data_IF_351220942879
#
_entry.id   IF_351220942879
#
_cell.length_a   1.000
_cell.length_b   1.000
_cell.length_c   1.000
_cell.angle_alpha   90.00
_cell.angle_beta   90.00
_cell.angle_gamma   90.00
#
_symmetry.space_group_name_H-M   'P 1'
#
loop_
_entity.id
_entity.type
_entity.pdbx_description
1 polymer ?
#
# COMPACT_ATOMS: atom_id res chain seq x y z
N UNK A 1 11.07 73.10 22.40
CA UNK A 1 11.56 72.90 23.39
C UNK A 1 12.64 71.53 22.79
N UNK A 2 14.18 72.73 22.58
CA UNK A 2 15.42 72.16 21.92
C UNK A 2 15.75 70.74 23.26
N UNK A 3 15.62 69.54 22.85
CA UNK A 3 16.29 69.04 23.91
C UNK A 3 17.67 68.99 23.99
N UNK A 4 17.72 68.85 25.36
CA UNK A 4 19.56 68.62 25.93
C UNK A 4 20.15 68.04 25.29
N UNK A 5 21.37 68.46 24.08
CA UNK A 5 22.18 67.07 23.87
C UNK A 5 22.72 66.64 25.04
N UNK A 6 22.92 64.88 24.67
CA UNK A 6 23.03 64.00 25.83
C UNK A 6 24.37 64.43 26.72
N UNK A 7 24.34 64.53 28.23
CA UNK A 7 25.40 64.79 28.88
C UNK A 7 26.84 63.33 28.41
N UNK A 8 27.95 63.81 28.91
CA UNK A 8 28.96 63.37 28.93
C UNK A 8 28.87 61.70 29.40
N UNK A 9 27.98 61.18 30.78
CA UNK A 9 27.50 60.31 30.71
C UNK A 9 26.56 59.18 30.02
N UNK A 10 25.82 60.05 29.56
CA UNK A 10 24.84 59.84 28.67
C UNK A 10 25.18 58.63 27.47
N UNK A 11 26.48 59.48 26.90
CA UNK A 11 27.30 59.33 25.33
C UNK A 11 27.86 57.89 25.87
N UNK A 12 28.35 57.50 27.42
CA UNK A 12 29.36 56.88 27.90
C UNK A 12 28.65 55.89 28.29
N UNK A 13 27.11 55.68 28.60
CA UNK A 13 26.16 54.68 28.47
C UNK A 13 26.00 53.79 27.87
N UNK A 14 25.42 55.16 27.09
CA UNK A 14 25.15 54.40 25.36
C UNK A 14 26.29 53.51 24.60
N UNK A 15 27.44 54.30 24.58
CA UNK A 15 28.43 53.29 24.19
C UNK A 15 28.55 52.21 24.89
N UNK A 16 28.52 51.68 25.67
CA UNK A 16 28.69 50.78 26.88
C UNK A 16 27.23 49.55 25.92
N UNK A 17 26.89 50.01 26.66
CA UNK A 17 25.18 49.27 25.86
C UNK A 17 25.82 49.24 24.55
N UNK A 18 25.92 49.55 23.59
CA UNK A 18 26.80 49.12 22.64
C UNK A 18 27.16 47.78 22.27
N UNK A 19 28.32 47.95 23.06
CA UNK A 19 29.54 47.06 23.15
C UNK A 19 29.06 45.91 24.04
N UNK A 20 27.77 46.06 24.83
CA UNK A 20 27.57 44.80 25.15
C UNK A 20 26.18 44.00 24.01
N UNK A 21 25.37 44.84 23.20
CA UNK A 21 24.67 44.28 22.41
C UNK A 21 25.40 43.75 20.94
N UNK A 22 26.97 44.36 20.75
CA UNK A 22 27.61 43.76 19.77
C UNK A 22 28.29 42.20 19.83
N UNK A 23 28.60 42.62 21.53
CA UNK A 23 29.00 40.62 21.91
C UNK A 23 27.86 40.12 22.08
N UNK A 24 26.17 39.98 22.36
CA UNK A 24 25.73 39.48 22.11
C UNK A 24 25.26 38.79 20.35
N UNK A 25 25.50 39.60 19.76
CA UNK A 25 24.37 39.59 18.56
C UNK A 25 25.96 38.53 17.38
N UNK A 26 27.11 38.66 18.09
CA UNK A 26 28.17 37.70 17.18
C UNK A 26 27.40 36.09 17.33
N UNK A 27 28.35 35.74 15.66
CA UNK A 27 27.38 34.70 14.88
C UNK A 27 27.98 33.75 15.35
N UNK A 28 29.58 33.71 15.49
CA UNK A 28 30.18 32.69 16.10
C UNK A 28 31.60 32.83 17.15
N UNK A 29 32.17 32.10 17.71
CA UNK A 29 32.95 32.23 18.95
C UNK A 29 34.35 33.52 18.39
N UNK A 30 34.49 33.09 16.87
CA UNK A 30 36.22 33.95 16.41
C UNK A 30 35.45 35.30 16.06
N UNK A 31 34.03 36.08 15.67
CA UNK A 31 34.08 37.38 15.73
C UNK A 31 33.38 37.75 16.82
N UNK A 32 32.90 36.72 17.97
CA UNK A 32 32.92 37.42 19.52
C UNK A 32 34.15 37.69 20.26
N UNK A 33 35.27 36.92 19.81
CA UNK A 33 36.79 36.82 20.50
C UNK A 33 37.26 38.34 19.56
N UNK A 34 37.47 38.66 18.47
CA UNK A 34 37.78 39.82 17.92
C UNK A 34 37.11 41.09 18.55
N UNK A 35 35.59 40.98 18.66
CA UNK A 35 34.87 42.55 19.49
C UNK A 35 35.60 42.14 21.05
N UNK A 36 35.94 41.28 21.55
CA UNK A 36 36.50 41.57 22.71
C UNK A 36 37.41 42.10 23.34
N UNK A 37 38.35 41.92 22.37
CA UNK A 37 39.45 42.06 22.41
C UNK A 37 39.99 43.98 21.78
N UNK A 38 39.20 44.15 20.70
CA UNK A 38 39.19 45.17 19.72
C UNK A 38 37.83 46.60 20.24
N UNK A 39 36.65 45.76 20.83
CA UNK A 39 36.02 47.21 20.20
C UNK A 39 35.86 47.95 21.58
N UNK A 40 36.26 47.72 22.90
CA UNK A 40 36.00 47.78 24.25
C UNK A 40 37.26 48.72 24.38
N UNK A 41 38.34 49.11 22.93
CA UNK A 41 39.45 49.86 23.09
C UNK A 41 38.97 51.40 23.23
N UNK A 42 37.85 51.97 22.32
CA UNK A 42 38.21 53.79 22.60
C UNK A 42 37.11 53.71 23.95
N UNK A 43 36.65 53.18 24.55
CA UNK A 43 35.92 53.49 26.05
C UNK A 43 37.06 53.05 27.22
N UNK A 44 38.27 52.26 27.18
CA UNK A 44 38.56 51.87 28.07
C UNK A 44 40.04 52.55 27.99
N UNK A 45 40.62 52.73 26.62
CA UNK A 45 42.05 53.41 26.63
C UNK A 45 42.91 52.26 26.91
N UNK A 46 42.50 50.75 26.53
CA UNK A 46 43.81 49.91 26.46
C UNK A 46 44.80 50.22 25.51
N UNK A 47 45.59 49.36 25.46
CA UNK A 47 46.67 49.80 24.22
C UNK A 47 46.56 48.45 23.31
N UNK A 48 46.69 46.98 24.53
CA UNK A 48 46.90 45.95 24.33
C UNK A 48 45.76 44.85 24.67
N UNK A 49 45.00 44.02 24.19
CA UNK A 49 43.96 43.10 24.80
C UNK A 49 44.22 42.20 24.31
N UNK A 50 44.37 40.90 25.16
CA UNK A 50 44.25 39.23 24.57
C UNK A 50 42.87 38.71 25.73
N UNK A 51 42.81 37.81 24.65
CA UNK A 51 41.84 36.82 25.73
C UNK A 51 42.42 35.19 25.43
N UNK A 52 42.09 34.93 26.52
CA UNK A 52 42.56 33.66 26.81
C UNK A 52 41.96 32.61 27.55
N UNK A 53 41.64 31.84 26.50
CA UNK A 53 40.44 30.98 27.12
C UNK A 53 41.32 29.13 27.49
N UNK A 54 41.08 28.52 28.39
CA UNK A 54 41.69 27.53 29.42
C UNK A 54 43.53 27.78 28.80
N UNK A 55 44.07 28.86 29.38
CA UNK A 55 45.33 29.08 29.33
C UNK A 55 45.59 29.60 27.89
N UNK A 56 45.09 29.57 26.94
CA UNK A 56 46.01 29.93 25.72
C UNK A 56 45.04 31.13 24.76
N UNK A 57 46.11 31.66 24.16
CA UNK A 57 45.32 33.24 23.60
C UNK A 57 44.63 32.68 22.42
N UNK A 58 43.57 33.10 22.26
CA UNK A 58 42.19 33.32 21.29
C UNK A 58 42.30 34.08 20.54
N UNK A 59 42.34 35.56 20.91
CA UNK A 59 42.59 36.75 20.05
C UNK A 59 43.46 37.70 20.92
N UNK A 60 43.74 38.89 19.84
CA UNK A 60 45.17 39.61 20.59
C UNK A 60 44.17 41.10 19.80
N UNK A 61 44.30 42.41 20.58
CA UNK A 61 43.92 43.65 19.87
C UNK A 61 44.69 43.78 17.96
N UNK A 62 44.37 44.32 17.47
CA UNK A 62 44.65 44.52 16.04
C UNK A 62 44.38 43.17 15.23
N UNK A 63 44.91 42.32 15.29
CA UNK A 63 45.30 41.50 14.89
C UNK A 63 44.01 40.13 14.62
N UNK A 64 43.87 39.51 13.47
CA UNK A 64 42.90 38.48 12.79
C UNK A 64 43.37 37.06 13.59
N UNK A 65 44.60 36.76 13.26
CA UNK A 65 45.07 35.15 13.25
C UNK A 65 45.93 35.34 14.60
N UNK A 66 45.69 34.79 15.41
CA UNK A 66 46.77 34.37 16.83
C UNK A 66 48.18 33.75 16.29
N UNK A 67 49.27 33.60 16.54
CA UNK A 67 50.66 33.12 16.24
C UNK A 67 51.04 32.64 17.33
N UNK A 68 50.88 31.48 17.51
CA UNK A 68 51.26 30.91 18.77
C UNK A 68 52.99 30.94 19.59
N UNK A 69 53.82 30.91 18.41
CA UNK A 69 55.33 31.70 18.91
C UNK A 69 55.44 32.88 18.68
N UNK A 70 54.32 34.08 19.17
CA UNK A 70 54.66 35.32 19.31
C UNK A 70 55.04 35.59 20.16
N UNK A 71 56.05 36.53 20.46
CA UNK A 71 57.20 36.59 21.74
C UNK A 71 55.46 37.50 23.06
N UNK A 72 54.83 38.30 22.39
CA UNK A 72 53.91 39.37 23.37
C UNK A 72 52.58 37.76 23.54
N UNK A 73 52.42 36.44 23.06
CA UNK A 73 51.50 35.33 22.99
C UNK A 73 51.95 34.70 24.23
N UNK A 74 53.26 34.58 24.07
CA UNK A 74 54.50 33.11 25.23
C UNK A 74 54.42 33.91 26.52
N UNK A 75 54.42 35.56 26.44
CA UNK A 75 54.38 36.52 27.71
C UNK A 75 52.84 36.83 28.21
N UNK A 76 51.60 36.33 27.46
CA UNK A 76 50.35 36.73 28.15
C UNK A 76 49.98 35.59 28.94
N UNK A 77 50.29 34.33 28.05
CA UNK A 77 49.91 33.27 28.25
C UNK A 77 50.99 32.72 29.52
N UNK A 78 52.13 32.84 30.06
CA UNK A 78 52.43 32.66 30.40
C UNK A 78 52.79 33.73 32.29
N UNK A 79 51.78 34.78 32.37
CA UNK A 79 51.52 35.96 32.79
C UNK A 79 50.71 35.10 33.47
N UNK A 80 49.39 34.52 32.63
CA UNK A 80 48.24 33.83 32.88
C UNK A 80 48.72 32.85 34.10
N UNK A 81 49.23 31.95 33.29
CA UNK A 81 49.63 30.67 34.06
C UNK A 81 50.32 31.26 35.91
N UNK A 82 51.21 32.00 35.69
CA UNK A 82 51.22 32.47 37.11
C UNK A 82 50.68 33.54 37.96
N UNK A 83 49.42 33.67 37.36
CA UNK A 83 48.18 34.26 38.14
C UNK A 83 47.55 32.84 38.65
N UNK A 84 47.22 31.84 37.98
CA UNK A 84 46.41 30.19 37.87
C UNK A 84 47.41 29.54 39.56
N UNK A 85 48.95 29.79 39.46
CA UNK A 85 49.34 28.98 40.20
C UNK A 85 49.43 29.81 42.00
N UNK A 86 48.99 31.45 41.62
CA UNK A 86 48.50 31.90 42.94
C UNK A 86 47.07 31.90 43.27
N UNK A 87 46.44 31.27 42.34
CA UNK A 87 44.78 31.59 42.52
C UNK A 87 43.90 32.56 42.85
N UNK A 88 44.62 33.49 41.77
CA UNK A 88 44.45 34.81 41.48
C UNK A 88 43.89 34.61 40.39
N UNK A 89 43.33 33.96 39.07
CA UNK A 89 42.40 34.28 38.07
C UNK A 89 40.68 34.35 38.41
N UNK A 90 40.18 34.15 39.44
CA UNK A 90 38.94 34.43 39.77
C UNK A 90 38.38 35.26 40.26
N UNK A 91 39.13 36.54 40.97
CA UNK A 91 38.83 37.77 40.63
C UNK A 91 39.31 38.81 39.56
N UNK A 92 38.60 39.84 39.33
CA UNK A 92 39.20 40.68 38.81
C UNK A 92 40.20 41.59 40.06
N UNK A 93 41.52 41.91 38.49
CA UNK A 93 42.70 42.91 39.90
C UNK A 93 43.38 43.28 38.46
N UNK A 94 44.35 44.77 39.34
CA UNK A 94 45.15 45.07 38.85
C UNK A 94 46.95 44.06 39.02
N UNK A 95 46.97 43.13 37.57
CA UNK A 95 48.55 42.57 37.78
C UNK A 95 49.28 43.58 38.39
N UNK A 96 50.27 43.25 39.52
CA UNK A 96 51.22 43.43 40.32
C UNK A 96 52.60 42.99 39.56
N UNK A 97 53.63 43.58 39.15
CA UNK A 97 54.42 43.09 38.25
C UNK A 97 55.60 42.41 39.06
N UNK A 98 54.99 42.89 40.86
CA UNK A 98 56.51 41.68 41.96
C UNK A 98 56.04 40.99 41.81
N UNK A 99 54.59 40.58 41.55
CA UNK A 99 54.54 38.75 41.69
C UNK A 99 54.70 38.01 40.16
N UNK A 100 54.84 38.75 39.35
CA UNK A 100 55.72 37.63 38.11
C UNK A 100 56.99 37.33 38.38
N UNK A 101 57.46 36.44 37.16
CA UNK A 101 59.10 35.57 37.42
C UNK A 101 59.17 36.68 36.53
N UNK A 102 60.96 36.56 36.85
CA UNK A 102 61.70 37.60 36.13
C UNK A 102 61.63 37.82 35.03
N UNK A 103 61.44 36.76 34.44
CA UNK A 103 61.25 36.99 32.65
C UNK A 103 60.25 37.43 32.32
N UNK A 104 59.14 36.94 32.93
CA UNK A 104 57.36 37.90 32.37
C UNK A 104 57.87 39.04 32.64
N UNK A 105 58.51 39.71 34.22
CA UNK A 105 58.65 40.92 34.43
C UNK A 105 59.34 41.91 32.95
N UNK A 106 60.33 41.08 32.72
CA UNK A 106 61.20 41.89 31.81
C UNK A 106 60.24 41.76 30.04
N UNK A 107 59.69 40.85 29.98
CA UNK A 107 58.68 40.90 28.54
C UNK A 107 57.50 41.84 29.14
N UNK A 108 56.86 41.97 30.55
CA UNK A 108 55.90 43.02 30.91
C UNK A 108 56.52 44.18 30.23
N UNK A 109 57.71 45.04 30.42
CA UNK A 109 58.52 46.40 30.87
C UNK A 109 58.65 46.10 28.74
N UNK A 110 59.05 45.35 28.15
CA UNK A 110 59.55 45.68 26.81
C UNK A 110 58.45 45.03 25.80
N UNK A 111 57.45 44.52 26.14
CA UNK A 111 56.45 44.13 24.83
C UNK A 111 55.20 44.97 25.56
N UNK A 112 54.46 45.01 26.76
CA UNK A 112 53.43 45.78 27.00
C UNK A 112 53.31 47.02 27.62
N UNK A 113 51.92 47.36 28.02
CA UNK A 113 52.01 48.81 28.68
C UNK A 113 52.19 48.75 29.90
N UNK A 114 52.48 49.22 30.91
CA UNK A 114 52.97 49.21 32.33
C UNK A 114 52.16 48.61 33.50
N UNK A 115 50.90 49.11 32.83
CA UNK A 115 49.78 48.40 33.75
C UNK A 115 49.22 47.45 33.40
N UNK A 116 48.85 46.39 33.87
CA UNK A 116 48.15 45.23 33.24
C UNK A 116 46.33 45.01 33.98
N UNK A 117 45.37 44.85 33.83
CA UNK A 117 44.56 44.00 34.50
C UNK A 117 43.73 42.86 33.92
N UNK A 118 44.02 42.22 34.77
CA UNK A 118 42.91 40.73 34.83
C UNK A 118 41.50 40.89 34.86
N UNK A 119 40.76 40.41 33.55
CA UNK A 119 39.55 40.29 33.68
C UNK A 119 38.71 38.92 33.69
N UNK A 120 38.25 38.54 34.90
CA UNK A 120 38.12 36.96 34.86
C UNK A 120 36.40 36.60 33.69
N UNK A 121 36.25 35.40 32.99
CA UNK A 121 35.47 34.94 32.49
C UNK A 121 34.83 34.03 32.91
N UNK A 122 33.58 33.28 33.69
CA UNK A 122 33.15 32.62 34.92
C UNK A 122 31.96 31.80 33.96
N UNK A 123 32.09 30.64 34.38
CA UNK A 123 30.95 30.37 33.34
C UNK A 123 29.52 30.22 34.24
N UNK A 124 28.65 29.22 34.23
CA UNK A 124 26.81 29.57 34.94
C UNK A 124 27.44 29.05 36.65
N UNK A 125 28.53 28.00 36.73
CA UNK A 125 28.65 27.80 38.09
C UNK A 125 29.74 28.79 38.74
N UNK A 126 30.02 29.41 38.43
CA UNK A 126 30.74 30.33 39.26
C UNK A 126 32.34 30.11 38.72
N UNK A 127 33.03 29.04 37.76
CA UNK A 127 33.94 28.76 37.61
C UNK A 127 34.93 29.73 36.46
N UNK A 128 36.26 29.91 36.56
CA UNK A 128 36.29 31.07 35.50
C UNK A 128 37.35 30.12 34.38
N UNK A 129 36.86 29.74 33.45
CA UNK A 129 36.97 29.37 32.34
C UNK A 129 38.20 29.94 31.04
N UNK A 130 38.41 30.85 31.35
CA UNK A 130 39.39 32.04 30.71
C UNK A 130 39.14 33.56 31.05
N UNK A 131 39.87 34.67 30.49
CA UNK A 131 40.17 35.94 30.63
C UNK A 131 40.46 36.75 29.84
N UNK A 132 40.14 38.43 29.87
CA UNK A 132 40.66 39.16 29.46
C UNK A 132 42.13 39.90 30.23
N UNK A 133 43.49 39.88 29.46
CA UNK A 133 44.15 40.38 29.78
C UNK A 133 44.52 41.82 28.91
N UNK A 134 44.39 43.02 29.78
CA UNK A 134 44.05 44.81 29.50
C UNK A 134 45.57 45.37 29.93
N UNK A 135 46.19 45.85 28.65
CA UNK A 135 47.63 46.07 29.17
C UNK A 135 47.20 47.50 28.93
N UNK A 136 47.70 48.87 29.53
CA UNK A 136 47.18 50.37 29.57
C UNK A 136 48.13 50.93 30.31
N UNK A 137 48.04 52.20 29.99
CA UNK A 137 49.77 53.20 30.72
C UNK A 137 49.32 53.61 32.49
N UNK A 138 47.63 53.41 32.65
CA UNK A 138 47.66 54.24 33.44
C UNK A 138 46.93 52.85 34.39
N UNK A 139 46.22 52.99 35.90
CA UNK A 139 45.68 51.46 36.90
C UNK A 139 44.05 51.81 36.13
N UNK A 140 43.37 51.17 36.56
CA UNK A 140 41.84 50.89 35.97
C UNK A 140 41.15 51.53 37.34
N UNK A 141 40.63 52.83 37.34
CA UNK A 141 39.39 53.42 38.53
C UNK A 141 38.18 52.51 39.04
N UNK A 142 38.32 52.25 40.22
CA UNK A 142 36.74 51.78 40.62
C UNK A 142 35.81 51.35 39.63
N UNK A 143 35.30 52.72 39.49
CA UNK A 143 34.09 52.53 38.34
C UNK A 143 34.36 51.91 36.85
N UNK A 144 35.59 52.05 36.39
CA UNK A 144 36.17 51.13 35.06
C UNK A 144 36.03 49.80 34.90
N UNK A 145 36.62 49.25 36.43
CA UNK A 145 36.78 48.39 37.35
C UNK A 145 35.20 47.56 37.17
N UNK A 146 34.41 48.20 37.83
CA UNK A 146 32.97 47.56 37.98
C UNK A 146 32.26 47.82 36.34
N UNK A 147 32.70 48.43 35.42
CA UNK A 147 32.00 48.55 34.14
C UNK A 147 32.57 47.25 33.53
N UNK A 148 34.30 46.80 33.35
CA UNK A 148 34.57 46.14 33.14
C UNK A 148 34.24 44.66 33.81
N UNK A 149 34.10 44.38 34.64
CA UNK A 149 33.54 42.84 35.52
C UNK A 149 32.04 43.10 34.70
N UNK A 150 30.89 43.93 34.92
CA UNK A 150 29.97 43.61 34.05
C UNK A 150 29.58 42.89 32.66
N UNK A 151 30.80 44.18 31.73
CA UNK A 151 31.23 43.79 30.29
C UNK A 151 31.67 42.26 30.10
N UNK A 152 32.28 41.68 31.50
CA UNK A 152 32.77 40.10 31.50
C UNK A 152 32.16 39.32 31.52
N UNK A 153 30.74 39.58 31.82
CA UNK A 153 29.30 38.70 32.64
C UNK A 153 29.07 38.73 30.84
N UNK A 154 28.76 39.78 30.22
CA UNK A 154 28.36 39.55 29.16
C UNK A 154 28.97 38.96 27.94
N UNK A 155 30.43 38.96 27.82
CA UNK A 155 31.07 38.35 27.27
C UNK A 155 31.13 36.73 27.62
N UNK A 156 31.37 36.64 28.25
CA UNK A 156 31.12 35.25 29.21
C UNK A 156 30.06 34.64 28.98
N UNK A 157 28.77 35.07 29.24
CA UNK A 157 27.46 34.27 28.45
C UNK A 157 27.36 34.69 27.09
N UNK A 158 27.91 35.29 26.22
CA UNK A 158 27.62 35.04 24.87
C UNK A 158 28.26 33.98 24.31
N UNK A 159 29.67 33.59 24.74
CA UNK A 159 30.79 32.85 24.84
C UNK A 159 30.24 31.41 24.82
N UNK A 160 29.45 31.12 26.32
CA UNK A 160 28.80 29.80 26.51
C UNK A 160 27.54 29.79 25.55
N UNK A 161 26.96 30.68 24.91
CA UNK A 161 25.66 30.67 24.05
C UNK A 161 26.56 29.80 22.66
N UNK A 162 27.39 30.47 22.02
CA UNK A 162 27.88 30.32 20.84
C UNK A 162 29.01 28.71 21.05
N UNK A 163 29.34 28.47 22.17
CA UNK A 163 29.84 27.00 22.33
C UNK A 163 29.22 25.69 21.86
N UNK A 164 29.35 24.82 21.13
CA UNK A 164 28.87 23.81 20.42
C UNK A 164 28.41 23.19 22.01
N UNK A 165 26.75 22.95 21.88
CA UNK A 165 26.29 22.01 22.72
C UNK A 165 26.34 20.47 22.18
N UNK A 166 26.98 19.78 23.02
CA UNK A 166 26.64 18.25 22.81
C UNK A 166 24.73 18.66 22.35
N UNK A 167 24.73 18.02 21.15
CA UNK A 167 23.04 17.73 20.64
C UNK A 167 22.78 16.67 21.24
N UNK A 168 21.51 16.86 21.98
CA UNK A 168 20.53 15.58 22.87
C UNK A 168 19.97 15.06 21.44
N UNK A 169 20.76 13.93 21.20
CA UNK A 169 20.30 12.76 19.85
C UNK A 169 19.96 11.94 20.90
N UNK A 170 18.51 11.13 21.37
CA UNK A 170 17.88 10.68 21.46
C UNK A 170 18.37 8.80 20.90
N UNK A 171 19.77 8.58 21.24
CA UNK A 171 20.35 7.13 20.06
C UNK A 171 19.90 5.95 21.16
N UNK A 172 19.09 5.57 20.67
CA UNK A 172 18.64 4.31 20.92
C UNK A 172 19.94 3.26 20.77
N UNK A 173 19.98 2.30 21.96
CA UNK A 173 21.38 1.80 21.94
C UNK A 173 21.57 0.94 20.58
N UNK A 174 22.12 0.62 19.60
CA UNK A 174 22.36 -0.51 18.44
C UNK A 174 21.67 -1.74 18.69
N UNK A 175 21.85 -2.35 20.08
CA UNK A 175 21.35 -4.02 20.90
C UNK A 175 19.82 -3.50 20.91
N UNK A 176 18.89 -2.45 21.08
CA UNK A 176 17.46 -2.41 21.52
C UNK A 176 16.93 -2.46 19.82
N UNK A 177 17.73 -2.32 19.10
CA UNK A 177 17.44 -1.66 17.36
C UNK A 177 17.33 -3.23 16.62
N UNK A 178 18.45 -4.14 16.81
CA UNK A 178 18.76 -4.93 16.81
C UNK A 178 18.05 -6.08 17.50
N UNK A 179 17.51 -6.03 18.49
CA UNK A 179 16.52 -6.76 19.13
C UNK A 179 14.89 -6.69 18.60
N UNK A 180 14.79 -5.03 18.71
CA UNK A 180 13.34 -4.95 17.59
C UNK A 180 13.45 -5.29 16.69
N UNK A 181 14.78 -5.77 15.55
CA UNK A 181 14.25 -5.63 14.17
C UNK A 181 14.28 -7.33 14.22
N UNK A 182 15.11 -7.90 14.80
CA UNK A 182 14.86 -9.61 15.70
C UNK A 182 13.91 -10.08 15.74
N UNK A 183 12.78 -9.34 16.54
CA UNK A 183 11.47 -9.56 16.86
C UNK A 183 10.91 -9.05 16.21
N UNK A 184 10.39 -8.54 14.97
CA UNK A 184 9.70 -8.33 13.73
C UNK A 184 9.81 -9.26 12.67
N UNK A 185 11.50 -9.44 12.65
CA UNK A 185 11.55 -10.75 11.47
C UNK A 185 11.02 -11.80 12.27
N UNK A 186 10.62 -12.59 13.61
CA UNK A 186 10.19 -13.25 13.81
C UNK A 186 9.03 -13.59 14.05
N UNK A 187 8.06 -12.16 14.07
CA UNK A 187 6.69 -12.12 13.85
C UNK A 187 6.29 -12.43 12.30
N UNK A 188 7.11 -11.76 11.62
CA UNK A 188 6.80 -11.76 10.18
C UNK A 188 7.15 -13.65 9.91
N UNK A 189 7.46 -14.56 10.39
CA UNK A 189 8.05 -16.12 10.42
C UNK A 189 6.60 -16.92 10.87
N UNK A 190 5.57 -15.88 11.30
CA UNK A 190 4.81 -16.75 12.13
C UNK A 190 3.76 -17.24 10.76
N UNK A 191 3.23 -18.54 10.70
CA UNK A 191 2.55 -19.44 9.58
C UNK A 191 0.82 -18.33 9.76
N UNK A 192 0.72 -17.76 8.85
CA UNK A 192 -1.05 -17.85 8.96
C UNK A 192 -1.79 -18.12 7.65
N UNK A 193 -3.04 -18.48 7.94
CA UNK A 193 -3.99 -18.80 6.67
C UNK A 193 -3.94 -18.23 5.85
N UNK A 194 -3.50 -18.29 4.20
CA UNK A 194 -3.77 -17.44 3.31
C UNK A 194 -5.66 -17.48 3.12
N UNK A 195 -6.00 -15.74 2.53
CA UNK A 195 -7.25 -16.35 1.74
C UNK A 195 -7.48 -15.28 1.11
N UNK A 196 -8.27 -16.02 0.02
CA UNK A 196 -8.57 -14.84 -1.28
C UNK A 196 -10.29 -14.73 -1.25
N UNK A 197 -10.56 -13.59 -1.73
CA UNK A 197 -12.03 -13.16 -1.99
C UNK A 197 -12.22 -13.13 -3.46
N UNK A 198 -13.64 -14.00 -3.97
CA UNK A 198 -13.53 -14.21 -5.21
C UNK A 198 -15.28 -13.78 -5.50
N UNK A 199 -15.74 -13.54 -6.65
CA UNK A 199 -17.03 -13.54 -6.62
C UNK A 199 -17.61 -15.07 -7.12
N UNK A 200 -18.97 -15.47 -6.54
CA UNK A 200 -19.40 -16.74 -6.65
C UNK A 200 -21.43 -16.70 -6.94
N UNK A 201 -21.88 -17.49 -7.63
CA UNK A 201 -22.42 -17.99 -7.71
C UNK A 201 -22.79 -19.32 -7.49
N UNK A 202 -24.38 -19.91 -7.10
CA UNK A 202 -24.98 -20.81 -6.30
C UNK A 202 -25.55 -21.08 -7.51
N UNK A 203 -25.46 -22.30 -8.26
CA UNK A 203 -25.58 -23.11 -9.30
C UNK A 203 -25.78 -24.07 -9.24
N UNK A 204 -26.85 -25.33 -9.86
CA UNK A 204 -27.37 -26.02 -10.25
C UNK A 204 -26.01 -27.59 -9.93
N UNK A 205 -26.12 -28.39 -8.81
CA UNK A 205 -25.26 -29.59 -9.23
C UNK A 205 -26.01 -30.13 -9.97
N UNK A 206 -25.07 -31.14 -11.24
CA UNK A 206 -25.52 -31.99 -11.70
C UNK A 206 -27.02 -31.73 -12.90
N UNK A 207 -27.26 -30.51 -13.17
CA UNK A 207 -28.49 -30.12 -14.21
C UNK A 207 -28.40 -30.79 -15.34
N UNK A 208 -29.34 -30.97 -16.16
CA UNK A 208 -29.28 -31.74 -17.48
C UNK A 208 -29.54 -30.52 -18.68
N UNK A 209 -28.72 -30.69 -19.05
CA UNK A 209 -28.89 -29.50 -20.30
C UNK A 209 -29.89 -29.76 -21.51
N UNK A 210 -31.11 -28.93 -21.74
CA UNK A 210 -32.18 -29.65 -22.63
C UNK A 210 -31.86 -28.37 -24.37
N UNK A 211 -31.30 -29.26 -25.02
CA UNK A 211 -31.24 -28.28 -26.35
C UNK A 211 -32.14 -28.85 -27.44
N UNK A 212 -31.91 -28.49 -28.48
CA UNK A 212 -32.83 -28.06 -29.61
C UNK A 212 -32.75 -29.57 -30.01
N UNK A 213 -33.90 -30.40 -30.41
CA UNK A 213 -33.41 -31.38 -31.16
C UNK A 213 -33.75 -31.33 -32.85
N UNK A 214 -34.10 -30.29 -32.99
CA UNK A 214 -34.18 -30.22 -34.55
C UNK A 214 -34.24 -28.88 -34.78
N UNK A 215 -33.75 -28.39 -36.01
CA UNK A 215 -33.51 -27.03 -36.67
C UNK A 215 -35.18 -26.09 -36.85
N UNK A 216 -35.04 -25.45 -36.47
CA UNK A 216 -36.31 -24.53 -36.64
C UNK A 216 -36.50 -23.62 -35.61
N UNK A 217 -37.85 -22.34 -35.86
CA UNK A 217 -37.75 -21.55 -35.19
C UNK A 217 -38.96 -22.08 -33.95
N UNK A 218 -38.77 -21.38 -32.76
CA UNK A 218 -39.06 -21.35 -31.04
C UNK A 218 -40.56 -20.49 -31.22
N UNK A 219 -41.82 -21.56 -31.17
CA UNK A 219 -43.15 -20.62 -31.12
C UNK A 219 -43.33 -20.20 -30.27
N UNK A 220 -43.03 -20.90 -28.68
CA UNK A 220 -43.31 -20.63 -27.45
C UNK A 220 -42.67 -21.17 -26.56
N UNK A 221 -42.28 -20.40 -25.94
CA UNK A 221 -42.09 -21.29 -24.05
C UNK A 221 -42.98 -21.65 -23.25
N UNK A 222 -43.69 -23.12 -22.62
CA UNK A 222 -44.96 -23.51 -22.03
C UNK A 222 -44.47 -23.36 -20.30
N UNK A 223 -43.11 -22.83 -20.57
CA UNK A 223 -42.37 -22.76 -18.76
C UNK A 223 -41.93 -21.79 -18.98
N UNK A 224 -41.78 -21.05 -17.25
CA UNK A 224 -41.32 -19.69 -16.63
C UNK A 224 -40.10 -20.47 -16.22
N UNK A 225 -39.03 -19.26 -16.49
CA UNK A 225 -38.01 -19.49 -15.39
C UNK A 225 -37.88 -19.16 -14.12
N UNK A 226 -37.29 -21.04 -13.25
CA UNK A 226 -37.16 -21.51 -12.04
C UNK A 226 -38.67 -21.94 -11.95
N UNK A 227 -39.23 -22.36 -12.76
CA UNK A 227 -40.78 -23.14 -12.84
C UNK A 227 -40.26 -24.53 -12.51
N UNK A 228 -41.25 -25.48 -11.51
CA UNK A 228 -40.86 -26.81 -11.38
C UNK A 228 -41.67 -27.50 -12.27
N UNK A 229 -41.05 -28.19 -12.81
CA UNK A 229 -41.60 -29.05 -13.78
C UNK A 229 -41.93 -30.83 -13.97
N UNK A 230 -42.34 -31.67 -14.39
CA UNK A 230 -42.05 -32.60 -13.97
C UNK A 230 -41.86 -33.43 -15.01
N UNK A 231 -41.35 -34.75 -14.85
CA UNK A 231 -41.06 -35.73 -16.46
C UNK A 231 -42.26 -35.81 -17.23
N UNK A 232 -42.13 -35.62 -18.76
CA UNK A 232 -43.30 -35.27 -19.77
C UNK A 232 -43.42 -33.87 -20.15
N UNK A 233 -43.14 -33.07 -19.00
CA UNK A 233 -44.35 -31.93 -19.14
C UNK A 233 -43.40 -31.06 -20.64
N UNK A 234 -44.34 -30.54 -21.14
CA UNK A 234 -43.64 -29.86 -22.07
C UNK A 234 -43.32 -28.44 -22.04
N UNK A 235 -41.95 -27.99 -22.96
CA UNK A 235 -40.87 -26.93 -22.28
C UNK A 235 -41.25 -26.14 -23.26
N UNK A 236 -41.09 -26.54 -24.57
CA UNK A 236 -40.75 -24.92 -25.52
C UNK A 236 -41.80 -26.48 -26.72
N UNK A 237 -42.51 -25.14 -27.93
CA UNK A 237 -42.89 -25.56 -28.44
C UNK A 237 -42.09 -24.79 -30.09
N UNK A 238 -41.94 -25.85 -31.13
CA UNK A 238 -41.61 -25.23 -32.32
C UNK A 238 -42.64 -25.12 -33.11
N UNK A 239 -42.54 -24.24 -34.29
CA UNK A 239 -43.36 -23.90 -35.18
C UNK A 239 -42.92 -25.02 -36.54
N UNK A 240 -44.53 -25.87 -35.80
CA UNK A 240 -44.78 -27.21 -36.45
C UNK A 240 -45.64 -26.77 -38.07
N UNK A 241 -45.95 -25.81 -38.59
CA UNK A 241 -46.66 -26.05 -39.34
C UNK A 241 -46.11 -26.62 -40.68
N UNK A 242 -45.10 -26.33 -41.27
CA UNK A 242 -44.58 -27.32 -42.30
C UNK A 242 -44.04 -28.94 -41.84
N UNK A 243 -43.81 -28.99 -40.88
CA UNK A 243 -43.49 -30.38 -40.22
C UNK A 243 -45.03 -31.41 -40.33
N UNK A 244 -46.45 -30.86 -39.43
CA UNK A 244 -47.94 -31.27 -39.66
C UNK A 244 -47.78 -31.07 -41.13
N UNK A 245 -48.49 -30.57 -41.82
CA UNK A 245 -48.02 -30.36 -43.59
C UNK A 245 -47.62 -31.50 -43.94
N UNK A 246 -46.40 -31.76 -43.89
CA UNK A 246 -45.20 -32.84 -44.43
C UNK A 246 -45.96 -34.21 -43.96
N UNK A 247 -46.75 -34.25 -42.63
CA UNK A 247 -46.62 -35.65 -41.84
C UNK A 247 -48.43 -35.63 -41.97
N UNK A 248 -48.95 -34.68 -42.41
CA UNK A 248 -50.32 -35.17 -43.52
C UNK A 248 -50.23 -35.79 -44.56
N UNK A 249 -49.61 -35.11 -45.32
CA UNK A 249 -49.07 -35.72 -46.82
C UNK A 249 -48.99 -36.98 -47.13
N UNK A 250 -47.86 -37.35 -45.96
CA UNK A 250 -47.50 -38.67 -45.37
C UNK A 250 -48.41 -39.66 -45.69
N UNK A 251 -48.85 -39.43 -44.47
CA UNK A 251 -50.33 -40.32 -44.49
C UNK A 251 -51.45 -40.32 -45.24
N UNK A 252 -51.82 -39.68 -46.07
CA UNK A 252 -52.38 -39.46 -47.36
C UNK A 252 -52.14 -40.40 -48.20
N UNK A 253 -50.53 -40.04 -48.51
CA UNK A 253 -50.08 -40.69 -49.38
C UNK A 253 -49.88 -42.08 -48.96
N UNK A 254 -49.30 -42.44 -47.61
CA UNK A 254 -49.88 -43.91 -47.39
C UNK A 254 -51.09 -44.50 -47.82
N UNK A 255 -52.54 -44.17 -47.04
CA UNK A 255 -53.76 -44.32 -47.42
C UNK A 255 -54.04 -44.32 -49.21
N UNK A 256 -53.54 -44.07 -49.74
CA UNK A 256 -53.30 -44.32 -51.23
C UNK A 256 -52.65 -45.35 -51.63
N UNK A 257 -51.35 -45.82 -51.30
CA UNK A 257 -50.37 -46.89 -51.66
C UNK A 257 -51.54 -48.22 -50.75
N UNK A 258 -51.79 -48.08 -49.82
CA UNK A 258 -52.80 -48.80 -49.43
C UNK A 258 -54.27 -49.38 -50.05
N UNK A 259 -54.72 -48.30 -50.64
CA UNK A 259 -55.94 -48.77 -51.43
C UNK A 259 -55.09 -49.17 -52.64
N UNK A 260 -54.57 -48.74 -53.06
CA UNK A 260 -54.00 -49.55 -54.25
C UNK A 260 -53.17 -50.96 -54.23
N UNK A 261 -53.05 -51.53 -53.20
CA UNK A 261 -52.97 -52.28 -52.79
C UNK A 261 -53.69 -53.30 -52.44
N UNK A 262 -54.66 -52.98 -51.87
CA UNK A 262 -56.03 -53.58 -51.70
C UNK A 262 -56.72 -54.04 -52.92
N UNK A 263 -56.39 -53.00 -53.76
CA UNK A 263 -57.77 -52.97 -55.04
C UNK A 263 -56.57 -53.84 -56.12
N UNK A 264 -55.61 -54.23 -56.14
CA UNK A 264 -54.58 -54.81 -57.16
C UNK A 264 -55.13 -56.29 -56.35
N UNK A 265 -54.73 -56.85 -55.19
CA UNK A 265 -55.04 -57.58 -54.25
C UNK A 265 -56.34 -58.72 -54.74
N UNK A 266 -57.09 -57.84 -54.58
CA UNK A 266 -58.61 -58.48 -55.51
C UNK A 266 -58.67 -58.52 -56.53
N UNK A 267 -57.93 -58.12 -57.29
CA UNK A 267 -57.65 -58.44 -58.91
C UNK A 267 -56.55 -59.89 -59.37
N UNK A 268 -55.62 -59.54 -58.50
CA UNK A 268 -54.50 -61.03 -58.52
C UNK A 268 -55.00 -62.08 -58.00
N UNK A 269 -56.62 -62.41 -57.96
CA UNK A 269 -57.21 -63.64 -57.67
C UNK A 269 -56.86 -64.62 -58.78
N UNK A 270 -57.23 -64.23 -59.83
CA UNK A 270 -57.75 -64.49 -60.90
C UNK A 270 -56.39 -64.71 -62.35
N UNK A 271 -55.43 -64.14 -61.77
CA UNK A 271 -54.05 -64.70 -62.47
C UNK A 271 -52.44 -64.56 -61.96
N UNK A 272 -51.65 -65.49 -62.44
CA UNK A 272 -50.33 -66.04 -61.63
C UNK A 272 -49.62 -64.46 -62.20
N UNK A 273 -49.38 -63.85 -63.31
CA UNK A 273 -48.65 -62.78 -62.93
C UNK A 273 -48.63 -61.21 -61.96
N UNK A 274 -50.15 -61.66 -61.24
CA UNK A 274 -50.43 -60.93 -60.48
C UNK A 274 -49.37 -60.89 -59.41
N UNK A 275 -48.60 -61.94 -58.91
CA UNK A 275 -47.93 -61.92 -57.49
C UNK A 275 -47.09 -60.67 -57.71
N UNK A 276 -46.05 -60.53 -58.76
CA UNK A 276 -45.07 -59.64 -58.70
C UNK A 276 -45.04 -58.11 -58.81
N UNK A 277 -46.62 -58.17 -59.33
CA UNK A 277 -46.89 -57.02 -58.35
C UNK A 277 -47.52 -56.65 -57.56
N UNK A 278 -48.32 -57.41 -56.67
CA UNK A 278 -48.51 -57.26 -55.40
C UNK A 278 -47.14 -57.26 -54.74
N UNK A 279 -46.20 -58.16 -54.53
CA UNK A 279 -44.85 -57.77 -54.17
C UNK A 279 -44.39 -56.66 -53.86
N UNK A 280 -44.37 -56.23 -55.11
CA UNK A 280 -44.20 -54.60 -55.33
C UNK A 280 -45.08 -53.65 -54.90
N UNK A 281 -46.05 -53.73 -55.00
CA UNK A 281 -47.13 -52.54 -54.11
C UNK A 281 -47.28 -52.74 -52.82
N UNK A 282 -46.52 -54.03 -52.23
CA UNK A 282 -46.67 -54.21 -50.66
C UNK A 282 -45.30 -53.45 -50.03
N UNK A 283 -43.84 -53.42 -50.91
CA UNK A 283 -42.91 -52.73 -50.85
C UNK A 283 -43.48 -51.31 -51.06
N UNK A 284 -43.93 -50.64 -51.85
CA UNK A 284 -44.51 -49.32 -51.72
C UNK A 284 -45.40 -48.89 -50.93
N UNK A 285 -46.01 -49.65 -50.06
CA UNK A 285 -47.00 -49.75 -48.76
C UNK A 285 -45.62 -49.43 -47.69
N UNK A 286 -44.93 -50.15 -47.46
CA UNK A 286 -44.34 -50.48 -46.71
C UNK A 286 -43.20 -49.05 -46.75
N UNK A 287 -42.54 -48.63 -48.08
CA UNK A 287 -41.74 -47.25 -48.05
C UNK A 287 -42.74 -46.40 -47.65
N UNK A 288 -43.70 -46.45 -48.03
CA UNK A 288 -44.78 -44.91 -47.75
C UNK A 288 -44.93 -44.67 -46.16
N UNK A 289 -45.26 -46.27 -45.46
CA UNK A 289 -45.05 -46.14 -43.88
C UNK A 289 -44.17 -45.55 -43.50
N UNK A 290 -42.72 -45.91 -43.69
CA UNK A 290 -41.52 -45.49 -43.56
C UNK A 290 -41.27 -44.01 -43.34
N UNK A 291 -42.02 -43.44 -44.37
CA UNK A 291 -41.88 -42.04 -44.65
C UNK A 291 -42.69 -41.22 -44.07
N UNK A 292 -44.23 -41.61 -43.65
CA UNK A 292 -44.91 -41.63 -42.53
C UNK A 292 -44.46 -41.42 -41.74
N UNK A 293 -43.92 -42.55 -40.79
CA UNK A 293 -43.64 -42.83 -39.55
C UNK A 293 -42.30 -41.87 -39.20
N UNK A 294 -41.82 -41.56 -40.22
CA UNK A 294 -40.48 -40.78 -40.29
C UNK A 294 -40.68 -39.46 -40.12
N UNK A 295 -42.30 -38.85 -41.03
CA UNK A 295 -42.77 -37.16 -40.81
C UNK A 295 -43.74 -36.98 -39.26
N UNK A 296 -43.69 -38.55 -38.75
CA UNK A 296 -44.52 -38.16 -37.63
C UNK A 296 -43.01 -38.14 -36.13
N UNK A 297 -42.53 -38.66 -36.33
CA UNK A 297 -41.19 -38.56 -35.61
C UNK A 297 -40.57 -37.32 -35.39
N UNK A 298 -40.35 -36.03 -36.89
CA UNK A 298 -40.29 -35.14 -36.61
C UNK A 298 -41.36 -34.10 -36.24
N UNK A 299 -41.89 -34.36 -36.76
CA UNK A 299 -43.36 -33.67 -35.61
C UNK A 299 -43.02 -33.22 -34.24
N UNK A 300 -43.27 -34.71 -33.14
CA UNK A 300 -43.09 -35.58 -32.22
C UNK A 300 -41.79 -34.62 -31.30
N UNK A 301 -40.63 -34.10 -32.15
CA UNK A 301 -39.65 -33.44 -31.96
C UNK A 301 -39.57 -32.11 -31.73
N UNK A 302 -40.66 -31.90 -32.45
CA UNK A 302 -41.13 -30.07 -32.10
C UNK A 302 -41.65 -29.90 -31.06
N UNK A 303 -42.79 -30.61 -30.06
CA UNK A 303 -43.08 -30.60 -28.53
C UNK A 303 -40.82 -30.75 -27.95
N UNK A 304 -40.61 -30.25 -26.95
CA UNK A 304 -39.37 -30.48 -26.35
C UNK A 304 -40.31 -30.55 -24.96
N UNK A 305 -39.55 -32.03 -24.43
CA UNK A 305 -40.49 -32.41 -22.97
C UNK A 305 -39.18 -32.57 -22.20
N UNK A 306 -39.57 -32.40 -20.74
CA UNK A 306 -38.76 -32.52 -19.50
C UNK A 306 -38.41 -34.11 -19.77
N UNK A 307 -37.26 -34.47 -19.86
CA UNK A 307 -36.41 -35.54 -19.49
C UNK A 307 -36.82 -36.38 -18.00
N UNK A 308 -36.60 -35.34 -17.14
CA UNK A 308 -36.67 -35.63 -15.58
C UNK A 308 -37.41 -34.43 -15.05
N UNK A 309 -37.96 -34.34 -13.27
CA UNK A 309 -38.72 -33.54 -12.97
C UNK A 309 -37.65 -32.63 -12.33
N UNK A 310 -37.88 -31.66 -11.80
CA UNK A 310 -36.71 -30.66 -11.70
C UNK A 310 -37.10 -29.05 -11.70
N UNK A 311 -36.46 -28.08 -11.85
CA UNK A 311 -36.51 -26.59 -12.08
C UNK A 311 -35.85 -26.26 -13.34
N UNK A 312 -37.00 -25.97 -14.28
CA UNK A 312 -36.34 -24.94 -15.31
C UNK A 312 -35.43 -24.05 -15.14
N UNK A 313 -34.19 -23.89 -15.27
CA UNK A 313 -33.26 -22.72 -15.42
C UNK A 313 -32.79 -22.09 -16.87
N UNK A 314 -33.11 -21.03 -17.09
CA UNK A 314 -32.39 -20.16 -18.41
C UNK A 314 -32.97 -18.83 -18.28
N UNK A 315 -31.86 -17.75 -18.65
CA UNK A 315 -31.81 -16.40 -18.49
C UNK A 315 -32.91 -15.57 -18.73
N UNK A 316 -33.96 -16.04 -20.15
CA UNK A 316 -34.92 -15.22 -20.42
C UNK A 316 -36.15 -16.16 -21.60
N UNK A 317 -36.85 -16.48 -21.93
CA UNK A 317 -37.68 -16.74 -22.90
C UNK A 317 -38.30 -15.63 -24.33
N UNK A 318 -38.13 -14.93 -23.69
CA UNK A 318 -38.16 -13.37 -24.50
C UNK A 318 -37.45 -13.63 -25.43
N UNK A 319 -35.68 -13.86 -25.16
CA UNK A 319 -35.05 -13.69 -26.10
C UNK A 319 -34.63 -15.29 -27.49
N UNK A 320 -35.44 -16.09 -26.70
CA UNK A 320 -35.74 -17.16 -27.49
C UNK A 320 -36.73 -17.66 -28.28
N UNK A 321 -37.94 -16.82 -28.02
CA UNK A 321 -39.25 -16.78 -28.76
C UNK A 321 -39.29 -16.12 -30.05
N UNK A 322 -39.78 -16.58 -30.85
CA UNK A 322 -39.26 -16.48 -32.36
C UNK A 322 -38.08 -16.74 -33.40
N UNK A 323 -37.20 -16.86 -32.30
CA UNK A 323 -35.66 -16.91 -33.07
C UNK A 323 -35.44 -18.30 -33.68
N UNK A 324 -34.83 -18.51 -34.57
CA UNK A 324 -33.86 -19.80 -34.78
C UNK A 324 -33.06 -19.95 -34.76
N UNK A 325 -33.12 -21.66 -33.90
CA UNK A 325 -31.62 -22.19 -33.12
C UNK A 325 -31.89 -23.79 -34.22
N UNK A 326 -30.70 -23.60 -33.58
CA UNK A 326 -29.20 -25.10 -34.49
C UNK A 326 -30.01 -26.49 -33.73
N UNK A 327 -30.22 -27.38 -33.87
CA UNK A 327 -29.74 -28.87 -33.33
C UNK A 327 -28.79 -28.79 -32.53
N UNK A 328 -29.25 -29.07 -31.03
CA UNK A 328 -27.88 -29.06 -30.43
C UNK A 328 -27.83 -28.14 -29.30
N UNK A 329 -28.50 -26.34 -30.07
CA UNK A 329 -28.49 -25.25 -29.37
C UNK A 329 -28.71 -25.66 -27.80
N UNK A 330 -28.13 -24.87 -26.93
CA UNK A 330 -28.63 -25.31 -25.26
C UNK A 330 -29.84 -24.07 -25.66
N UNK A 331 -31.24 -24.41 -24.86
CA UNK A 331 -32.69 -23.99 -24.94
C UNK A 331 -32.43 -23.67 -23.34
N UNK A 332 -32.10 -24.63 -22.44
CA UNK A 332 -32.20 -24.52 -20.99
C UNK A 332 -31.56 -25.60 -20.14
N UNK A 333 -31.62 -25.80 -18.73
CA UNK A 333 -31.42 -26.84 -17.89
C UNK A 333 -32.46 -27.13 -17.06
N UNK A 334 -32.40 -28.54 -16.81
CA UNK A 334 -33.19 -29.13 -16.02
C UNK A 334 -32.65 -29.23 -14.37
N UNK A 335 -32.60 -28.54 -13.47
CA UNK A 335 -31.78 -28.84 -12.33
C UNK A 335 -32.81 -29.69 -10.78
N UNK A 336 -32.79 -30.15 -10.18
CA UNK A 336 -33.01 -30.21 -8.55
C UNK A 336 -32.81 -29.20 -8.19
N UNK A 337 -33.87 -28.47 -7.29
CA UNK A 337 -33.81 -27.32 -6.30
C UNK A 337 -33.03 -27.31 -4.96
N UNK A 338 -32.92 -28.72 -4.37
CA UNK A 338 -32.07 -29.34 -3.43
C UNK A 338 -30.65 -29.41 -3.31
N UNK A 339 -30.11 -29.89 -4.66
CA UNK A 339 -28.77 -30.07 -5.13
C UNK A 339 -28.27 -28.78 -5.94
N UNK A 340 -27.45 -27.95 -4.91
CA UNK A 340 -26.89 -27.01 -6.21
C UNK A 340 -25.08 -27.06 -5.17
N UNK A 341 -24.13 -26.24 -6.05
CA UNK A 341 -23.08 -26.24 -6.17
C UNK A 341 -22.32 -24.70 -6.14
N UNK A 342 -21.59 -24.56 -5.56
CA UNK A 342 -20.93 -23.24 -5.40
C UNK A 342 -19.98 -23.00 -6.43
N UNK A 343 -20.56 -21.97 -8.13
CA UNK A 343 -19.42 -21.78 -8.64
C UNK A 343 -18.28 -20.14 -8.26
N UNK A 344 -17.72 -20.50 -7.83
CA UNK A 344 -16.77 -19.00 -8.17
C UNK A 344 -15.47 -18.88 -8.93
N UNK A 345 -15.61 -18.01 -9.56
CA UNK A 345 -14.27 -17.26 -10.35
C UNK A 345 -13.26 -15.92 -9.79
N UNK A 346 -12.54 -17.05 -9.69
CA UNK A 346 -11.13 -16.40 -8.66
C UNK A 346 -10.35 -16.18 -10.28
N UNK A 347 -9.71 -14.79 -9.79
CA UNK A 347 -9.45 -13.64 -11.02
C UNK A 347 -7.76 -14.17 -10.90
N UNK A 348 -6.90 -14.28 -11.85
CA UNK A 348 -5.93 -14.36 -12.41
C UNK A 348 -5.14 -13.91 -10.97
N UNK A 349 -4.72 -12.93 -10.99
CA UNK A 349 -4.31 -11.79 -10.29
C UNK A 349 -4.35 -12.29 -8.85
N UNK A 350 -5.53 -12.91 -8.32
CA UNK A 350 -5.43 -13.51 -6.89
C UNK A 350 -5.20 -14.73 -6.79
N UNK A 351 -4.91 -15.43 -7.76
CA UNK A 351 -4.68 -17.33 -7.79
C UNK A 351 -3.95 -17.17 -6.68
N UNK A 352 -4.19 -18.27 -5.75
CA UNK A 352 -3.52 -19.03 -4.55
C UNK A 352 -3.38 -20.31 -4.70
N UNK A 353 -2.43 -20.97 -4.25
CA UNK A 353 -2.65 -22.37 -4.74
C UNK A 353 -4.15 -23.03 -3.70
N UNK A 354 -4.70 -23.75 -4.09
CA UNK A 354 -5.71 -24.14 -3.81
C UNK A 354 -5.62 -25.63 -3.49
N UNK A 355 -5.55 -26.57 -2.42
CA UNK A 355 -6.26 -28.04 -3.05
C UNK A 355 -7.38 -28.17 -2.73
N UNK A 356 -7.64 -29.31 -3.46
CA UNK A 356 -8.89 -30.01 -3.72
C UNK A 356 -9.27 -30.25 -1.93
N UNK A 357 -10.66 -29.86 -1.43
CA UNK A 357 -11.44 -30.07 -0.25
C UNK A 357 -10.88 -28.99 0.91
N UNK A 358 -10.28 -27.85 0.27
CA UNK A 358 -9.85 -26.64 0.68
C UNK A 358 -11.17 -25.69 1.25
N UNK A 359 -11.20 -25.33 2.40
CA UNK A 359 -12.97 -24.77 3.12
C UNK A 359 -12.94 -23.24 2.46
N UNK A 360 -14.46 -22.83 2.21
CA UNK A 360 -14.83 -21.88 1.44
C UNK A 360 -16.11 -21.18 2.03
N UNK A 361 -16.14 -20.24 2.42
CA UNK A 361 -17.58 -19.40 2.68
C UNK A 361 -18.07 -18.43 1.83
N UNK A 362 -18.77 -18.77 2.09
CA UNK A 362 -19.82 -17.69 0.78
C UNK A 362 -20.99 -17.18 1.74
N UNK A 363 -20.52 -15.89 1.36
CA UNK A 363 -21.60 -14.24 1.68
C UNK A 363 -22.44 -13.84 1.05
N UNK A 364 -23.59 -14.05 0.89
CA UNK A 364 -24.57 -13.71 -0.31
C UNK A 364 -24.85 -12.12 0.15
N UNK A 365 -25.26 -11.98 -1.53
CA UNK A 365 -25.41 -10.23 -1.56
C UNK A 365 -26.32 -9.94 -1.22
N UNK A 366 -27.42 -10.68 -0.62
CA UNK A 366 -28.83 -10.54 0.11
C UNK A 366 -28.47 -10.94 1.44
N UNK A 367 -27.95 -11.73 1.96
CA UNK A 367 -27.29 -12.11 3.49
C UNK A 367 -25.82 -11.84 3.74
N UNK A 368 -25.71 -10.91 3.76
CA UNK A 368 -23.69 -10.85 3.98
C UNK A 368 -23.33 -10.99 5.33
N UNK A 369 -24.22 -11.04 6.36
CA UNK A 369 -23.98 -11.55 7.58
C UNK A 369 -23.54 -12.82 7.95
N UNK A 370 -24.55 -13.91 7.35
CA UNK A 370 -24.32 -15.21 7.17
C UNK A 370 -23.45 -15.61 6.48
N UNK A 371 -22.78 -16.56 7.20
CA UNK A 371 -22.00 -17.53 6.32
C UNK A 371 -22.46 -18.86 5.82
N UNK A 372 -22.39 -19.19 4.33
CA UNK A 372 -22.31 -20.67 4.11
C UNK A 372 -21.50 -21.50 3.84
N UNK A 373 -21.11 -22.34 4.49
CA UNK A 373 -19.78 -23.32 4.63
C UNK A 373 -20.08 -23.97 3.17
N UNK A 374 -19.14 -24.41 2.51
CA UNK A 374 -18.79 -25.04 1.03
C UNK A 374 -17.11 -25.34 1.12
N UNK A 375 -16.66 -27.02 0.63
CA UNK A 375 -15.63 -27.31 0.30
C UNK A 375 -15.24 -27.11 -1.18
N UNK A 376 -13.91 -27.00 -1.61
CA UNK A 376 -13.61 -27.02 -2.81
C UNK A 376 -13.35 -28.51 -3.41
N UNK A 377 -14.32 -28.83 -4.72
CA UNK A 377 -14.47 -29.80 -4.94
C UNK A 377 -13.48 -29.80 -6.38
N UNK A 378 -13.22 -28.78 -6.95
CA UNK A 378 -12.77 -28.99 -8.24
C UNK A 378 -12.38 -27.75 -8.89
N UNK A 379 -11.10 -27.27 -9.22
CA UNK A 379 -10.41 -26.05 -9.73
C UNK A 379 -10.44 -26.33 -11.19
N UNK A 380 -10.52 -25.59 -12.39
CA UNK A 380 -10.52 -25.52 -13.85
C UNK A 380 -9.04 -25.16 -13.42
N UNK A 381 -8.21 -25.82 -14.55
CA UNK A 381 -7.00 -25.85 -14.66
C UNK A 381 -6.73 -24.81 -15.90
N UNK A 382 -7.52 -24.00 -16.70
CA UNK A 382 -7.68 -23.00 -17.59
C UNK A 382 -8.39 -22.06 -17.39
N UNK A 383 -7.88 -21.04 -17.47
CA UNK A 383 -8.74 -19.29 -17.14
C UNK A 383 -9.92 -19.42 -17.90
N UNK A 384 -10.46 -18.51 -17.97
CA UNK A 384 -11.60 -18.28 -19.03
C UNK A 384 -12.37 -16.72 -18.63
N UNK A 385 -12.75 -16.12 -20.16
CA UNK A 385 -12.86 -14.98 -19.94
C UNK A 385 -13.85 -14.79 -19.36
N UNK A 386 -14.38 -14.09 -17.76
CA UNK A 386 -15.29 -13.77 -17.43
C UNK A 386 -16.30 -12.26 -18.27
N UNK A 387 -18.16 -13.02 -17.78
CA UNK A 387 -18.78 -11.28 -18.59
C UNK A 387 -17.97 -10.15 -17.99
N UNK A 388 -16.96 -10.37 -17.05
CA UNK A 388 -16.79 -8.71 -16.85
C UNK A 388 -15.18 -8.56 -17.92
N UNK A 389 -14.83 -9.67 -18.62
CA UNK A 389 -13.85 -9.23 -19.70
C UNK A 389 -12.51 -9.16 -19.01
N UNK A 390 -12.64 -10.24 -17.56
CA UNK A 390 -11.25 -10.45 -17.11
C UNK A 390 -10.65 -12.19 -17.02
N UNK A 391 -9.65 -12.54 -16.71
CA UNK A 391 -9.39 -14.01 -16.81
C UNK A 391 -9.57 -14.53 -15.86
N UNK A 392 -10.55 -15.13 -14.84
CA UNK A 392 -10.70 -16.00 -14.10
C UNK A 392 -10.66 -17.40 -14.10
N UNK A 393 -9.99 -18.59 -13.00
CA UNK A 393 -9.80 -19.76 -12.73
C UNK A 393 -11.50 -19.66 -12.43
N UNK A 394 -12.14 -21.28 -13.04
CA UNK A 394 -13.64 -21.53 -12.11
C UNK A 394 -12.99 -22.67 -11.57
N UNK A 395 -14.00 -22.35 -10.48
CA UNK A 395 -13.55 -22.92 -9.46
C UNK A 395 -15.56 -23.56 -8.58
N UNK A 396 -15.48 -24.98 -9.00
CA UNK A 396 -16.56 -25.47 -8.58
C UNK A 396 -16.01 -26.49 -7.06
N UNK A 397 -17.32 -25.83 -5.71
CA UNK A 397 -17.15 -26.45 -4.33
C UNK A 397 -18.66 -26.97 -4.01
N UNK A 398 -18.82 -27.91 -3.10
CA UNK A 398 -19.96 -28.42 -2.55
C UNK A 398 -20.30 -27.72 -1.13
N UNK A 399 -21.69 -27.27 -1.16
CA UNK A 399 -21.81 -26.88 0.10
C UNK A 399 -22.35 -27.71 1.10
N UNK A 400 -21.16 -27.87 2.69
CA UNK A 400 -21.58 -28.66 3.51
C UNK A 400 -22.71 -29.13 4.31
N UNK A 401 -23.95 -27.61 4.31
CA UNK A 401 -24.74 -27.97 4.78
C UNK A 401 -26.35 -27.72 3.73
N UNK A 402 -27.10 -27.49 4.32
CA UNK A 402 -28.29 -27.08 3.43
C UNK A 402 -27.98 -26.05 1.82
N UNK A 403 -28.18 -26.36 0.95
CA UNK A 403 -27.85 -25.02 0.23
C UNK A 403 -29.03 -23.68 -0.02
N UNK A 404 -28.20 -22.73 -0.05
CA UNK A 404 -29.12 -21.47 -0.61
C UNK A 404 -29.97 -21.74 -2.15
N UNK A 405 -30.98 -20.71 -2.23
CA UNK A 405 -31.48 -21.08 -3.42
C UNK A 405 -30.79 -20.72 -4.90
N UNK A 406 -30.53 -21.51 -6.01
CA UNK A 406 -30.35 -21.53 -7.12
C UNK A 406 -30.47 -20.43 -7.64
N UNK A 407 -29.44 -19.67 -8.06
CA UNK A 407 -29.00 -18.55 -8.87
C UNK A 407 -29.22 -16.98 -7.82
N UNK A 408 -28.84 -17.02 -6.40
CA UNK A 408 -28.25 -16.23 -5.70
C UNK A 408 -26.71 -15.81 -6.04
N UNK A 409 -26.42 -14.49 -6.03
CA UNK A 409 -24.80 -14.27 -6.09
C UNK A 409 -24.07 -13.62 -4.93
N UNK A 410 -23.29 -13.54 -4.73
CA UNK A 410 -22.22 -13.27 -3.35
C UNK A 410 -20.31 -13.72 -3.23
N UNK A 411 -20.11 -13.04 -2.71
CA UNK A 411 -18.75 -13.06 -2.42
C UNK A 411 -18.33 -14.35 -1.83
N UNK A 412 -17.86 -15.40 -2.70
CA UNK A 412 -16.65 -16.41 -1.41
C UNK A 412 -15.36 -16.25 -0.80
N UNK A 413 -15.49 -16.26 0.51
CA UNK A 413 -13.80 -16.54 0.62
C UNK A 413 -12.97 -17.79 0.62
N UNK A 414 -12.36 -18.02 0.13
CA UNK A 414 -11.57 -19.46 -0.60
C UNK A 414 -10.21 -18.93 0.76
N UNK A 415 -9.64 -20.46 1.78
CA UNK A 415 -9.40 -20.40 2.94
C UNK A 415 -7.45 -21.40 1.61
N UNK A 416 -6.43 -20.79 1.40
CA UNK A 416 -5.26 -21.67 1.39
C UNK A 416 -4.85 -22.17 2.22
N UNK A 417 -3.31 -22.71 1.56
CA UNK A 417 -2.60 -23.17 2.66
C UNK A 417 -1.89 -21.86 3.61
N UNK A 418 -1.08 -22.28 4.74
CA UNK A 418 -0.57 -21.65 5.50
C UNK A 418 0.64 -21.05 4.63
N UNK A 419 0.85 -19.91 4.95
CA UNK A 419 2.35 -19.44 4.38
C UNK A 419 2.50 -18.41 5.70
N UNK A 420 3.99 -17.83 5.64
CA UNK A 420 4.27 -17.20 6.75
C UNK A 420 3.88 -15.62 6.08
N UNK A 421 3.61 -14.90 7.28
CA UNK A 421 3.19 -13.51 7.19
C UNK A 421 4.31 -12.43 6.12
N UNK A 422 4.98 -12.50 5.98
CA UNK A 422 6.15 -12.27 5.24
C UNK A 422 5.57 -12.32 4.00
N UNK A 423 5.33 -13.47 3.76
CA UNK A 423 4.85 -13.57 1.98
C UNK A 423 3.56 -13.18 1.83
N UNK A 424 2.53 -13.14 2.50
CA UNK A 424 1.44 -12.83 2.76
C UNK A 424 1.13 -11.36 2.70
N UNK A 425 1.84 -10.78 3.00
CA UNK A 425 2.22 -8.95 2.97
C UNK A 425 2.71 -8.78 1.93
N UNK A 426 3.49 -9.20 1.42
CA UNK A 426 4.58 -8.69 0.33
C UNK A 426 3.96 -9.39 -1.20
N UNK A 427 2.86 -10.38 -1.49
CA UNK A 427 2.85 -11.18 -2.65
C UNK A 427 2.28 -10.12 -3.22
N UNK A 428 1.28 -9.39 -3.57
CA UNK A 428 0.90 -7.96 -4.31
C UNK A 428 2.12 -7.52 -4.95
N UNK A 429 2.92 -6.50 -3.75
CA UNK A 429 3.90 -5.60 -4.40
C UNK A 429 5.07 -6.55 -5.26
N UNK A 430 5.18 -8.14 -4.67
CA UNK A 430 6.43 -9.03 -5.11
C UNK A 430 5.81 -9.14 -6.58
N UNK A 431 4.11 -9.60 -7.03
CA UNK A 431 3.76 -9.79 -8.09
C UNK A 431 4.07 -8.87 -9.13
N UNK A 432 3.25 -7.25 -8.34
CA UNK A 432 3.91 -6.39 -9.50
C UNK A 432 5.04 -5.85 -9.43
N UNK A 433 5.85 -6.00 -8.71
CA UNK A 433 7.45 -5.60 -9.10
C UNK A 433 8.16 -6.82 -10.22
N UNK A 434 7.69 -7.76 -9.95
CA UNK A 434 7.87 -9.33 -11.02
C UNK A 434 7.31 -8.77 -12.54
N UNK A 435 6.01 -8.11 -12.42
CA UNK A 435 5.48 -7.73 -13.47
C UNK A 435 6.07 -6.88 -14.31
N UNK A 436 6.42 -5.62 -13.66
CA UNK A 436 7.09 -4.60 -13.69
C UNK A 436 8.33 -4.51 -14.24
N UNK A 437 9.59 -5.04 -13.62
CA UNK A 437 11.25 -5.50 -13.75
C UNK A 437 10.96 -6.83 -14.82
N UNK A 438 10.16 -7.49 -15.20
CA UNK A 438 10.00 -8.57 -15.73
C UNK A 438 10.79 -9.97 -15.66
N UNK A 439 11.16 -10.01 -14.11
CA UNK A 439 11.57 -11.46 -13.93
C UNK A 439 10.12 -12.35 -13.75
#
# INVERSE_FOLDING_TARGET
MNAALPTSAERIFALFLGLQQQARNASNIEQLAFAMVNDGQAMFGFRHAALLIAGKAQALTGISVVEANAPFVAFVERAASALLGQGRLDEGHNVDSAHLDEQTRLDMNSLSAPYAYWLPLKNRSGETFGGLWLAREQPFNDAEQSLLQQLADTYAHAWLALQPRKPWRMRWPRKKLLAMAALLSLVLLVPVRQSVLAPAEVVPLGGRVVAAPLDGVIAEFLVKPNQSVAAGDILVRFDATSLKAQADVAERALGVAEAELKANSQRAFADAESSARLDLLAARVEQKRAERDYAQQLLARSEVRAERAGIAVFADAERLTGKPVQTGERLMQIADPSQAELRIELPVSDAIALEPGADVALFLDSDPLHRHEAKLERAAYEAQGTAAGQLAYRLDAAFAATPPRIGLRGTAKLFGDRAPLAYYLLRRPLAAARQGLGL
#
